data_IF_503503926840
#
_entry.id   IF_503503926840
#
_cell.length_a   1.000
_cell.length_b   1.000
_cell.length_c   1.000
_cell.angle_alpha   90.00
_cell.angle_beta   90.00
_cell.angle_gamma   90.00
#
_symmetry.space_group_name_H-M   'P 1'
#
loop_
_entity.id
_entity.type
_entity.pdbx_description
1 polymer ?
#
# COMPACT_ATOMS: atom_id res chain seq x y z
N UNK A 1 -39.37 43.92 85.01
CA UNK A 1 -38.83 45.31 84.25
C UNK A 1 -37.52 45.32 83.45
N UNK A 2 -36.71 45.61 83.65
CA UNK A 2 -35.29 45.60 82.96
C UNK A 2 -34.53 44.05 82.66
N UNK A 3 -34.70 43.05 83.49
CA UNK A 3 -34.28 41.97 82.98
C UNK A 3 -35.38 41.15 81.94
N UNK A 4 -36.46 41.57 81.89
CA UNK A 4 -37.52 40.50 80.97
C UNK A 4 -37.24 41.72 79.64
N UNK A 5 -36.72 42.48 79.51
CA UNK A 5 -36.64 43.51 77.81
C UNK A 5 -35.38 42.87 77.85
N UNK A 6 -34.29 42.49 78.93
CA UNK A 6 -33.36 41.94 77.78
C UNK A 6 -32.57 40.63 77.88
N UNK A 7 -33.83 39.38 78.58
CA UNK A 7 -34.58 38.22 77.54
C UNK A 7 -34.97 38.31 76.57
N UNK A 8 -36.04 39.04 76.51
CA UNK A 8 -36.43 39.67 74.98
C UNK A 8 -35.88 39.82 73.92
N UNK A 9 -34.53 40.86 74.35
CA UNK A 9 -33.90 41.28 73.13
C UNK A 9 -32.64 39.93 72.57
N UNK A 10 -32.01 39.25 73.87
CA UNK A 10 -31.38 38.35 73.50
C UNK A 10 -32.23 36.76 72.49
N UNK A 11 -33.13 36.67 72.69
CA UNK A 11 -34.25 35.59 72.31
C UNK A 11 -34.31 36.37 70.71
N UNK A 12 -34.93 37.38 70.19
CA UNK A 12 -34.72 38.21 69.26
C UNK A 12 -33.02 38.68 68.13
N UNK A 13 -32.13 38.24 69.08
CA UNK A 13 -30.97 38.51 68.60
C UNK A 13 -30.45 36.78 68.44
N UNK A 14 -30.87 35.75 68.76
CA UNK A 14 -30.74 34.69 68.63
C UNK A 14 -31.57 34.28 67.10
N UNK A 15 -32.55 34.65 67.00
CA UNK A 15 -33.70 34.41 65.86
C UNK A 15 -32.73 35.23 64.79
N UNK A 16 -32.30 36.60 65.11
CA UNK A 16 -30.99 36.91 63.93
C UNK A 16 -30.00 36.40 63.28
N UNK A 17 -29.56 35.44 64.62
CA UNK A 17 -28.33 35.42 64.22
C UNK A 17 -28.35 33.59 63.08
N UNK A 18 -29.60 33.01 63.61
CA UNK A 18 -30.40 32.33 62.85
C UNK A 18 -30.09 32.42 61.50
N UNK A 19 -31.17 33.23 61.40
CA UNK A 19 -31.40 33.90 60.06
C UNK A 19 -30.56 34.60 58.98
N UNK A 20 -29.07 35.10 59.78
CA UNK A 20 -28.09 35.40 59.12
C UNK A 20 -27.53 34.10 58.46
N UNK A 21 -27.04 32.97 59.22
CA UNK A 21 -26.87 31.99 59.42
C UNK A 21 -27.23 31.35 58.00
N UNK A 22 -28.42 31.38 57.35
CA UNK A 22 -29.25 30.78 56.49
C UNK A 22 -29.25 31.11 55.01
N UNK A 23 -29.16 32.86 55.48
CA UNK A 23 -28.44 33.60 54.22
C UNK A 23 -27.21 33.45 53.89
N UNK A 24 -25.90 33.33 54.63
CA UNK A 24 -24.91 32.99 54.46
C UNK A 24 -24.59 31.62 53.55
N UNK A 25 -25.38 30.35 54.08
CA UNK A 25 -25.56 29.47 53.31
C UNK A 25 -26.52 29.56 51.90
N UNK A 26 -27.25 29.93 51.54
CA UNK A 26 -27.57 30.05 50.65
C UNK A 26 -27.06 30.93 49.61
N UNK A 27 -25.77 31.89 49.97
CA UNK A 27 -25.02 32.64 49.53
C UNK A 27 -24.00 31.38 48.52
N UNK A 28 -23.86 30.77 49.59
CA UNK A 28 -22.83 30.04 49.25
C UNK A 28 -23.10 28.96 48.29
N UNK A 29 -24.86 28.00 48.62
CA UNK A 29 -24.91 27.33 47.47
C UNK A 29 -25.49 27.95 46.24
N UNK A 30 -25.09 29.27 46.52
CA UNK A 30 -25.66 29.92 44.73
C UNK A 30 -24.43 30.15 43.78
N UNK A 31 -22.91 30.16 44.82
CA UNK A 31 -21.84 30.53 44.24
C UNK A 31 -21.51 29.02 43.78
N UNK A 32 -21.68 27.67 44.45
CA UNK A 32 -21.46 26.47 43.69
C UNK A 32 -22.42 26.36 42.62
N UNK A 33 -23.67 26.61 42.38
CA UNK A 33 -24.77 26.77 41.30
C UNK A 33 -24.08 27.20 40.52
N UNK A 34 -23.26 28.61 40.19
CA UNK A 34 -22.50 29.43 39.26
C UNK A 34 -21.41 28.64 38.58
N UNK A 35 -20.66 28.21 39.43
CA UNK A 35 -19.28 27.38 39.22
C UNK A 35 -19.64 26.15 38.37
N UNK A 36 -21.03 25.21 38.64
CA UNK A 36 -21.40 23.97 38.21
C UNK A 36 -21.80 24.37 36.61
N UNK A 37 -22.90 25.30 37.21
CA UNK A 37 -23.46 25.67 35.44
C UNK A 37 -21.94 25.88 34.41
N UNK A 38 -21.43 27.04 35.03
CA UNK A 38 -19.98 27.86 34.19
C UNK A 38 -19.47 26.35 33.52
N UNK A 39 -19.39 25.19 34.53
CA UNK A 39 -18.53 24.20 34.52
C UNK A 39 -19.14 23.30 33.18
N UNK A 40 -20.89 22.62 33.28
CA UNK A 40 -21.34 22.65 32.58
C UNK A 40 -21.83 22.89 30.98
N UNK A 41 -21.79 24.38 31.03
CA UNK A 41 -21.57 24.93 29.94
C UNK A 41 -20.40 24.91 28.99
N UNK A 42 -18.85 24.50 30.03
CA UNK A 42 -17.37 24.34 29.18
C UNK A 42 -17.97 22.42 28.51
N UNK A 43 -18.29 21.76 29.22
CA UNK A 43 -18.68 20.51 29.00
C UNK A 43 -19.72 20.43 27.70
N UNK A 44 -20.79 21.02 27.57
CA UNK A 44 -21.71 21.12 26.57
C UNK A 44 -21.04 21.54 25.47
N UNK A 45 -20.35 22.69 24.92
CA UNK A 45 -19.72 23.15 24.03
C UNK A 45 -18.74 22.05 23.64
N UNK A 46 -17.37 21.25 24.21
CA UNK A 46 -16.87 20.27 23.97
C UNK A 46 -17.17 19.58 23.57
N UNK A 47 -18.52 18.84 24.02
CA UNK A 47 -19.33 17.80 23.51
C UNK A 47 -19.68 17.92 22.39
N UNK A 48 -20.25 19.66 21.66
CA UNK A 48 -20.58 20.30 20.35
C UNK A 48 -19.43 20.26 19.17
N UNK A 49 -18.30 20.77 19.75
CA UNK A 49 -17.30 20.37 19.26
C UNK A 49 -16.95 19.07 18.61
N UNK A 50 -16.89 18.31 19.43
CA UNK A 50 -16.68 16.54 18.95
C UNK A 50 -17.70 15.77 18.42
N UNK A 51 -18.82 16.59 18.52
CA UNK A 51 -19.96 15.86 17.72
C UNK A 51 -19.90 16.50 15.73
N UNK A 52 -19.41 17.47 16.48
CA UNK A 52 -18.53 18.21 14.40
C UNK A 52 -17.74 17.60 13.88
N UNK A 53 -16.88 17.33 15.13
CA UNK A 53 -15.51 16.61 14.34
C UNK A 53 -16.33 14.82 13.91
N UNK A 54 -17.05 14.45 14.62
CA UNK A 54 -17.54 13.10 14.41
C UNK A 54 -18.05 13.09 13.15
N UNK A 55 -19.17 13.89 12.56
CA UNK A 55 -19.82 13.83 11.69
C UNK A 55 -19.11 14.54 10.12
N UNK A 56 -18.00 14.93 10.74
CA UNK A 56 -16.97 15.28 9.46
C UNK A 56 -15.82 13.99 9.07
N UNK A 57 -15.76 13.31 9.85
CA UNK A 57 -15.44 11.90 10.06
C UNK A 57 -15.80 11.23 8.86
N UNK A 58 -17.36 10.84 9.86
CA UNK A 58 -18.66 10.10 8.89
C UNK A 58 -18.66 10.81 7.69
N UNK A 59 -18.47 11.62 7.02
CA UNK A 59 -18.59 12.39 5.93
C UNK A 59 -17.72 11.94 4.83
N UNK A 60 -16.33 12.29 5.44
CA UNK A 60 -14.82 11.66 4.57
C UNK A 60 -15.12 10.55 4.54
N UNK A 61 -15.64 9.37 5.57
CA UNK A 61 -15.34 7.68 5.22
C UNK A 61 -16.53 7.38 4.13
N UNK A 62 -17.17 8.37 4.27
CA UNK A 62 -18.29 7.77 3.15
C UNK A 62 -18.10 8.60 1.98
N UNK A 63 -17.01 9.72 2.03
CA UNK A 63 -16.67 9.62 0.56
C UNK A 63 -15.32 9.07 -0.07
N UNK A 64 -14.70 8.73 0.86
CA UNK A 64 -13.44 7.38 0.56
C UNK A 64 -14.11 6.06 0.04
N UNK A 65 -15.52 5.75 0.95
CA UNK A 65 -16.03 4.14 0.47
C UNK A 65 -16.55 4.18 -0.72
N UNK A 66 -16.84 5.82 -0.98
CA UNK A 66 -17.88 5.90 -2.84
C UNK A 66 -16.90 5.62 -3.81
N UNK A 67 -15.49 6.51 -3.83
CA UNK A 67 -14.42 6.36 -4.17
C UNK A 67 -14.24 5.04 -4.28
N UNK A 68 -13.86 4.41 -3.55
CA UNK A 68 -13.30 2.84 -3.80
C UNK A 68 -14.43 1.84 -4.25
N UNK A 69 -15.29 2.40 -4.28
CA UNK A 69 -16.69 1.29 -4.90
C UNK A 69 -16.92 1.83 -6.50
N UNK A 70 -16.92 2.83 -6.89
CA UNK A 70 -16.83 3.38 -7.60
C UNK A 70 -15.53 2.92 -8.40
N UNK A 71 -14.21 3.07 -8.23
CA UNK A 71 -13.24 2.30 -8.55
C UNK A 71 -13.09 0.56 -8.87
N UNK A 72 -13.62 0.20 -7.97
CA UNK A 72 -13.58 -1.50 -7.72
C UNK A 72 -14.74 -1.78 -9.13
N UNK A 73 -15.72 -1.11 -9.60
CA UNK A 73 -16.24 -0.96 -10.58
C UNK A 73 -15.94 -1.13 -11.61
N UNK A 74 -15.10 -0.08 -11.70
CA UNK A 74 -14.51 0.17 -13.08
C UNK A 74 -12.68 -1.01 -13.40
N UNK A 75 -12.50 -1.66 -11.52
CA UNK A 75 -11.95 -3.16 -12.26
C UNK A 75 -12.60 -4.27 -12.79
N UNK A 76 -13.77 -4.27 -12.38
CA UNK A 76 -14.91 -5.71 -13.16
C UNK A 76 -15.11 -5.03 -14.42
N UNK A 77 -15.34 -3.90 -14.77
CA UNK A 77 -15.28 -3.28 -16.55
C UNK A 77 -14.52 -4.02 -16.77
N UNK A 78 -12.64 -3.47 -16.38
CA UNK A 78 -11.48 -4.12 -16.99
C UNK A 78 -11.26 -5.46 -17.16
N UNK A 79 -11.52 -6.29 -16.07
CA UNK A 79 -11.66 -7.80 -15.95
C UNK A 79 -12.42 -8.36 -17.14
N UNK A 80 -13.71 -7.71 -17.22
CA UNK A 80 -14.58 -8.20 -17.83
C UNK A 80 -14.47 -8.40 -19.96
N UNK A 81 -12.86 -7.32 -19.76
CA UNK A 81 -13.10 -6.77 -21.51
C UNK A 81 -12.29 -7.85 -22.52
N UNK A 82 -12.53 -7.63 -23.41
CA UNK A 82 -11.46 -8.43 -24.78
C UNK A 82 -10.06 -8.34 -24.81
N UNK A 83 -9.44 -7.18 -23.76
CA UNK A 83 -7.83 -6.81 -24.18
C UNK A 83 -6.55 -7.91 -23.97
N UNK A 84 -5.82 -8.23 -24.19
CA UNK A 84 -4.79 -8.68 -23.12
C UNK A 84 -4.71 -8.93 -21.71
N UNK A 85 -4.41 -9.63 -21.10
CA UNK A 85 -3.68 -9.52 -19.69
C UNK A 85 -2.87 -8.53 -19.20
N UNK A 86 -1.73 -8.72 -19.95
CA UNK A 86 -0.66 -7.38 -19.90
C UNK A 86 -0.85 -6.19 -20.15
N UNK A 87 -2.02 -5.77 -21.33
CA UNK A 87 -2.98 -4.18 -21.44
C UNK A 87 -3.65 -4.01 -20.05
N UNK A 88 -4.58 -5.46 -19.91
CA UNK A 88 -5.76 -4.78 -18.51
C UNK A 88 -4.53 -4.28 -17.12
N UNK A 89 -3.58 -5.17 -16.78
CA UNK A 89 -2.85 -4.89 -15.60
C UNK A 89 -2.15 -3.86 -15.76
N UNK A 90 -1.92 -3.34 -17.12
CA UNK A 90 -1.66 -1.55 -17.22
C UNK A 90 -2.21 -0.76 -17.28
N UNK A 91 -3.65 -0.96 -17.57
CA UNK A 91 -4.92 0.17 -17.24
C UNK A 91 -5.38 0.19 -15.91
N UNK A 92 -5.29 -1.07 -15.32
CA UNK A 92 -5.89 -1.03 -13.35
C UNK A 92 -4.79 -0.75 -12.78
N UNK A 93 -3.02 -0.75 -13.08
CA UNK A 93 -1.92 -0.04 -12.53
C UNK A 93 -2.49 1.31 -12.79
N UNK A 94 -2.43 2.22 -13.92
CA UNK A 94 -3.35 3.37 -14.14
C UNK A 94 -4.12 4.14 -13.29
N UNK A 95 -5.25 2.94 -12.85
CA UNK A 95 -6.61 3.33 -12.03
C UNK A 95 -6.03 3.39 -10.36
N UNK A 96 -5.46 2.39 -10.17
CA UNK A 96 -4.17 2.22 -8.86
C UNK A 96 -3.57 4.13 -8.88
N UNK A 97 -2.79 4.26 -9.71
CA UNK A 97 -2.21 5.35 -9.78
C UNK A 97 -2.75 7.24 -9.34
N UNK A 98 -4.20 7.06 -9.69
CA UNK A 98 -5.29 7.98 -9.13
C UNK A 98 -5.40 7.55 -8.18
N UNK A 99 -6.07 6.82 -7.45
CA UNK A 99 -6.30 6.62 -6.11
C UNK A 99 -5.48 7.21 -5.33
N UNK A 100 -4.08 6.66 -5.62
CA UNK A 100 -2.84 6.84 -4.74
C UNK A 100 -2.86 8.67 -4.54
N UNK A 101 -3.10 9.23 -5.92
CA UNK A 101 -3.12 10.85 -5.68
C UNK A 101 -4.15 11.58 -4.71
N UNK A 102 -5.21 10.52 -4.42
CA UNK A 102 -6.10 10.99 -3.57
C UNK A 102 -5.82 11.17 -2.12
N UNK A 103 -5.03 10.02 -1.84
CA UNK A 103 -4.96 9.74 -0.51
C UNK A 103 -3.65 11.14 -0.15
N UNK A 104 -3.78 11.18 1.12
CA UNK A 104 -2.76 12.57 2.22
C UNK A 104 -1.81 11.10 2.20
N UNK A 105 -0.31 11.90 2.68
CA UNK A 105 0.80 10.93 3.54
C UNK A 105 0.11 10.78 4.84
N UNK A 106 -0.68 11.77 5.36
CA UNK A 106 -1.27 11.34 6.71
C UNK A 106 -1.73 10.33 6.80
N UNK A 107 -2.62 9.97 5.91
CA UNK A 107 -3.86 9.01 5.88
C UNK A 107 -2.85 7.61 5.63
N UNK A 108 -1.77 7.84 5.08
CA UNK A 108 -0.48 6.53 5.15
C UNK A 108 0.72 6.53 5.99
N UNK A 109 0.44 7.14 6.92
CA UNK A 109 1.30 7.11 7.95
C UNK A 109 1.71 6.13 8.72
N UNK A 110 0.31 5.54 9.37
CA UNK A 110 0.30 4.21 10.00
C UNK A 110 0.89 3.12 9.37
N UNK A 111 0.50 2.92 7.90
CA UNK A 111 0.79 1.68 7.31
C UNK A 111 2.02 2.11 6.63
N UNK A 112 2.65 3.13 6.70
CA UNK A 112 3.73 2.71 6.55
C UNK A 112 4.93 2.78 7.44
N UNK A 113 4.38 2.77 8.70
CA UNK A 113 5.15 2.32 9.80
C UNK A 113 5.19 0.69 10.13
N UNK A 114 3.71 0.34 10.14
CA UNK A 114 3.60 -1.42 9.82
C UNK A 114 4.22 -1.66 8.73
N UNK A 115 4.13 -1.41 7.30
CA UNK A 115 5.24 -2.12 6.38
C UNK A 115 6.36 -1.45 6.60
N UNK A 116 6.84 -0.83 7.28
CA UNK A 116 8.64 -0.78 7.63
C UNK A 116 9.13 -1.78 8.48
N UNK A 117 8.28 -2.02 9.29
CA UNK A 117 8.13 -3.32 10.48
C UNK A 117 8.21 -4.15 9.76
N UNK A 118 7.59 -5.02 8.77
CA UNK A 118 7.65 -6.24 8.22
C UNK A 118 8.45 -6.29 7.31
N UNK A 119 9.39 -5.36 6.55
CA UNK A 119 10.68 -6.05 5.41
C UNK A 119 11.83 -5.63 6.17
N UNK A 120 12.74 -6.93 6.20
CA UNK A 120 14.24 -6.68 6.92
C UNK A 120 14.70 -5.57 5.89
N UNK A 121 14.62 -5.74 4.75
CA UNK A 121 15.63 -5.01 3.95
C UNK A 121 14.91 -3.37 3.43
N UNK A 122 14.19 -2.82 4.26
CA UNK A 122 13.04 -1.76 3.63
C UNK A 122 13.87 -0.65 3.07
N UNK A 123 14.77 -0.36 3.67
CA UNK A 123 15.65 1.08 3.42
C UNK A 123 16.39 0.63 2.08
N UNK A 124 16.75 -0.51 1.76
CA UNK A 124 17.17 -0.84 0.15
C UNK A 124 16.22 -0.90 -0.52
N UNK A 125 14.78 -1.09 -0.20
CA UNK A 125 13.78 -1.21 -1.39
C UNK A 125 13.85 0.46 -2.30
N UNK A 126 13.44 0.47 -3.69
CA UNK A 126 13.21 1.53 -4.31
C UNK A 126 12.06 2.22 -4.00
N UNK A 127 12.34 3.94 -3.74
CA UNK A 127 11.18 4.84 -3.35
C UNK A 127 9.23 4.17 -3.58
N UNK A 128 9.69 3.90 -5.26
CA UNK A 128 8.05 3.38 -5.76
C UNK A 128 7.78 2.47 -4.57
N UNK A 129 8.76 1.26 -4.46
CA UNK A 129 8.26 -0.25 -3.83
C UNK A 129 7.66 0.08 -2.31
N UNK A 130 8.06 1.47 -1.54
CA UNK A 130 8.29 2.13 -0.52
C UNK A 130 6.53 2.80 -0.18
N UNK A 131 6.44 3.00 -1.82
CA UNK A 131 4.69 3.52 -1.92
C UNK A 131 3.76 2.10 -1.97
N UNK A 132 4.24 1.62 -2.56
CA UNK A 132 2.95 0.69 -3.14
C UNK A 132 2.84 -0.53 -2.01
N UNK A 133 3.72 -0.64 -1.02
CA UNK A 133 3.46 -1.71 -0.14
C UNK A 133 2.53 -1.15 0.89
N UNK A 134 2.90 0.30 1.33
CA UNK A 134 1.82 0.88 2.54
C UNK A 134 0.59 0.86 2.01
N UNK A 135 0.42 1.61 0.29
CA UNK A 135 -0.47 1.37 -0.56
C UNK A 135 -1.61 -0.10 -0.10
N UNK A 136 -1.05 -0.45 -0.35
CA UNK A 136 -1.51 -1.93 -0.28
C UNK A 136 -2.17 -2.70 0.72
N UNK A 137 -1.44 -2.49 2.44
CA UNK A 137 -2.07 -2.19 3.42
C UNK A 137 -3.49 -1.39 4.06
N UNK A 138 -2.99 -0.20 2.71
CA UNK A 138 -4.41 0.93 3.24
C UNK A 138 -4.97 0.25 2.29
N UNK A 139 -5.28 -0.35 1.26
CA UNK A 139 -6.71 -0.72 0.71
C UNK A 139 -7.02 -2.15 1.21
N UNK A 140 -6.63 -3.44 1.72
CA UNK A 140 -6.72 -4.22 2.15
C UNK A 140 -7.50 -3.78 3.77
N UNK A 141 -6.87 -2.83 4.33
CA UNK A 141 -7.78 -2.00 5.61
C UNK A 141 -8.86 -1.59 5.37
N UNK A 142 -9.25 -0.77 4.13
CA UNK A 142 -10.35 -0.39 3.48
C UNK A 142 -11.20 -1.38 3.13
N UNK A 143 -10.85 -2.34 2.24
CA UNK A 143 -11.72 -3.15 1.73
C UNK A 143 -12.57 -4.33 2.07
N UNK A 144 -11.57 -4.40 3.40
CA UNK A 144 -12.68 -5.72 4.39
C UNK A 144 -14.02 -5.07 5.31
N UNK A 145 -13.84 -4.11 5.09
CA UNK A 145 -15.22 -3.27 5.61
C UNK A 145 -16.41 -3.04 4.61
N UNK A 146 -15.90 -3.28 3.41
CA UNK A 146 -16.75 -3.65 2.05
C UNK A 146 -17.35 -4.95 1.96
N UNK A 147 -18.48 -5.15 2.20
CA UNK A 147 -19.18 -6.42 1.92
C UNK A 147 -19.09 -7.04 0.46
N UNK A 148 -18.40 -8.16 -0.04
CA UNK A 148 -18.03 -8.98 -1.22
C UNK A 148 -16.86 -7.72 -1.84
N UNK A 149 -16.01 -7.50 -1.32
CA UNK A 149 -14.93 -6.74 -1.87
C UNK A 149 -13.93 -7.44 -2.64
N UNK A 150 -13.97 -7.39 -3.83
CA UNK A 150 -12.90 -7.60 -4.84
C UNK A 150 -11.27 -7.08 -4.39
N UNK A 151 -10.34 -8.15 -3.66
CA UNK A 151 -9.02 -7.71 -3.60
C UNK A 151 -7.97 -7.43 -4.33
N UNK A 152 -8.52 -7.62 -5.43
CA UNK A 152 -7.12 -7.45 -6.85
C UNK A 152 -6.97 -6.56 -6.54
N UNK A 153 -6.85 -5.02 -6.55
CA UNK A 153 -6.24 -3.87 -6.04
C UNK A 153 -4.61 -4.25 -5.15
N UNK A 154 -5.32 -4.70 -4.01
CA UNK A 154 -4.10 -4.84 -2.86
C UNK A 154 -3.58 -6.05 -3.61
N UNK A 155 -3.36 -7.02 -4.44
CA UNK A 155 -2.56 -8.28 -4.19
C UNK A 155 -1.60 -7.55 -5.70
N UNK A 156 -2.56 -6.43 -6.53
CA UNK A 156 -1.87 -5.91 -7.70
C UNK A 156 -0.96 -4.73 -7.37
N UNK A 157 -1.30 -4.27 -6.32
CA UNK A 157 0.03 -2.90 -5.37
C UNK A 157 1.27 -3.91 -5.10
N UNK A 158 0.76 -4.90 -4.04
CA UNK A 158 2.03 -5.81 -3.82
C UNK A 158 2.58 -6.54 -5.09
N UNK A 159 1.97 -7.05 -6.04
CA UNK A 159 3.21 -7.84 -7.27
C UNK A 159 3.62 -6.34 -8.05
N UNK A 160 3.33 -4.87 -7.85
CA UNK A 160 4.03 -3.76 -8.79
C UNK A 160 5.08 -3.80 -7.74
N UNK A 161 5.23 -3.98 -6.31
CA UNK A 161 5.91 -3.48 -5.27
C UNK A 161 7.33 -4.56 -5.74
N UNK A 162 7.20 -6.23 -6.04
CA UNK A 162 8.50 -7.16 -6.31
C UNK A 162 8.61 -6.43 -7.50
N UNK A 163 7.74 -6.50 -8.96
CA UNK A 163 7.68 -6.19 -10.32
C UNK A 163 9.04 -5.34 -10.61
N UNK A 164 9.03 -3.90 -9.14
CA UNK A 164 9.54 -2.71 -9.62
C UNK A 164 10.92 -2.63 -9.23
N UNK A 165 11.12 -3.77 -8.10
CA UNK A 165 12.70 -4.26 -7.60
C UNK A 165 13.37 -5.34 -8.67
N UNK A 166 12.49 -6.01 -9.52
CA UNK A 166 12.96 -6.98 -10.87
C UNK A 166 13.54 -5.98 -11.85
N UNK A 167 12.41 -4.93 -12.09
CA UNK A 167 12.62 -4.43 -13.33
C UNK A 167 13.81 -3.07 -12.87
N UNK A 168 13.92 -2.74 -12.35
CA UNK A 168 14.34 -1.39 -12.01
C UNK A 168 16.00 -1.94 -11.58
N UNK A 169 16.42 -3.08 -11.03
CA UNK A 169 17.70 -3.70 -9.92
C UNK A 169 18.67 -4.68 -10.88
N UNK A 170 17.56 -5.55 -11.81
CA UNK A 170 18.22 -6.55 -12.43
C UNK A 170 18.04 -6.29 -14.21
N UNK A 171 16.73 -6.02 -14.73
CA UNK A 171 16.42 -5.71 -15.77
C UNK A 171 16.78 -4.81 -16.73
N UNK A 172 16.39 -3.57 -16.19
CA UNK A 172 16.65 -2.46 -16.54
C UNK A 172 18.36 -2.22 -16.81
N UNK A 173 19.32 -2.41 -15.65
CA UNK A 173 20.42 -2.46 -15.25
C UNK A 173 21.32 -3.01 -16.46
N UNK A 174 20.63 -4.88 -16.98
CA UNK A 174 21.30 -5.60 -17.95
C UNK A 174 20.76 -4.68 -19.17
N UNK A 175 19.01 -4.47 -19.44
CA UNK A 175 19.24 -3.80 -20.60
C UNK A 175 19.98 -2.78 -21.05
N UNK A 176 20.40 -1.68 -19.57
CA UNK A 176 20.91 -0.32 -20.23
C UNK A 176 22.45 -0.86 -20.57
N UNK A 177 23.19 -1.62 -19.85
CA UNK A 177 24.30 -2.12 -20.31
C UNK A 177 24.47 -2.99 -21.62
N UNK A 178 23.68 -3.58 -21.71
CA UNK A 178 23.73 -4.43 -23.26
C UNK A 178 23.41 -3.38 -24.29
N UNK A 179 23.06 -2.36 -24.06
CA UNK A 179 22.17 -1.06 -25.56
C UNK A 179 23.97 -0.87 -25.78
N UNK A 180 25.04 -0.33 -24.22
CA UNK A 180 25.92 0.55 -23.84
C UNK A 180 27.26 -0.23 -24.49
N UNK A 181 27.37 -1.59 -24.23
CA UNK A 181 28.18 -2.71 -25.07
C UNK A 181 27.54 -2.72 -26.40
N UNK A 182 26.85 -2.92 -26.81
CA UNK A 182 26.69 -2.96 -28.19
C UNK A 182 25.87 -2.04 -29.24
N UNK A 183 25.98 -0.91 -28.56
CA UNK A 183 25.52 0.21 -29.32
C UNK A 183 24.58 0.00 -31.13
N UNK A 184 25.61 0.47 -31.79
CA UNK A 184 25.06 0.00 -33.09
C UNK A 184 24.62 -1.42 -33.93
N UNK A 185 24.89 -1.97 -32.97
CA UNK A 185 25.19 -3.29 -33.64
C UNK A 185 23.99 -4.22 -32.57
N UNK A 186 23.20 -3.77 -31.95
CA UNK A 186 22.30 -4.26 -30.91
C UNK A 186 20.63 -4.95 -31.72
N UNK A 187 21.18 -4.38 -33.13
CA UNK A 187 20.00 -5.32 -34.17
C UNK A 187 20.81 -6.08 -34.39
N UNK A 188 22.00 -6.02 -35.03
CA UNK A 188 22.52 -7.65 -35.29
C UNK A 188 22.82 -8.88 -34.83
N UNK A 189 22.81 -7.86 -32.84
CA UNK A 189 22.82 -9.00 -31.98
C UNK A 189 21.37 -9.97 -31.25
N UNK A 190 20.99 -8.83 -31.72
CA UNK A 190 18.90 -9.45 -31.47
C UNK A 190 18.50 -10.31 -32.70
N UNK A 191 19.44 -10.59 -33.85
CA UNK A 191 18.91 -11.12 -35.16
C UNK A 191 17.47 -12.65 -34.85
N UNK A 192 18.66 -13.80 -34.26
CA UNK A 192 17.95 -14.59 -33.86
C UNK A 192 17.00 -14.73 -33.22
N UNK A 193 17.08 -13.74 -31.68
CA UNK A 193 16.44 -13.74 -30.73
C UNK A 193 14.66 -13.24 -30.84
N UNK A 194 15.01 -12.50 -32.15
CA UNK A 194 13.43 -11.44 -32.39
C UNK A 194 12.66 -12.38 -33.26
N UNK A 195 13.34 -13.35 -34.14
CA UNK A 195 12.67 -15.04 -34.73
C UNK A 195 12.08 -16.34 -34.03
N UNK A 196 13.11 -15.88 -32.71
CA UNK A 196 12.41 -17.39 -31.66
C UNK A 196 11.33 -17.13 -31.00
N UNK A 197 10.43 -17.67 -30.99
CA UNK A 197 9.06 -17.86 -29.75
C UNK A 197 9.85 -17.81 -28.94
N UNK A 198 10.62 -18.33 -27.94
CA UNK A 198 10.46 -18.47 -26.83
C UNK A 198 11.11 -16.91 -26.23
N UNK A 199 12.41 -16.63 -27.03
CA UNK A 199 12.93 -15.51 -26.61
C UNK A 199 12.83 -13.92 -27.29
N UNK A 200 11.74 -14.21 -28.39
CA UNK A 200 11.16 -12.92 -29.25
C UNK A 200 10.91 -11.83 -28.13
N UNK A 201 10.15 -12.06 -26.45
CA UNK A 201 9.59 -11.51 -25.66
C UNK A 201 10.71 -10.59 -25.18
N UNK A 202 11.96 -11.31 -25.02
CA UNK A 202 13.06 -10.42 -24.33
C UNK A 202 13.79 -9.15 -25.60
N UNK A 203 13.87 -10.21 -26.69
CA UNK A 203 14.48 -9.20 -27.85
C UNK A 203 13.89 -8.21 -28.40
N UNK A 204 12.33 -8.04 -28.03
CA UNK A 204 11.42 -7.10 -27.97
C UNK A 204 11.38 -6.03 -27.47
N UNK A 205 11.77 -5.83 -25.78
CA UNK A 205 12.02 -5.11 -24.84
C UNK A 205 13.78 -4.52 -25.30
N UNK A 206 14.12 -5.37 -25.13
CA UNK A 206 15.32 -4.12 -25.64
C UNK A 206 15.21 -3.26 -27.12
N UNK A 207 15.23 -4.30 -28.07
CA UNK A 207 14.41 -3.49 -29.73
C UNK A 207 13.82 -2.10 -29.14
N UNK A 208 12.88 -1.88 -28.16
CA UNK A 208 12.06 -0.88 -27.67
C UNK A 208 12.97 -0.24 -27.18
N UNK A 209 13.57 -0.72 -26.28
CA UNK A 209 14.26 -0.05 -25.08
C UNK A 209 15.75 0.69 -26.02
N UNK A 210 16.28 0.30 -27.08
CA UNK A 210 16.86 0.91 -27.70
C UNK A 210 16.97 2.26 -28.65
N UNK A 211 15.03 1.78 -28.98
CA UNK A 211 14.95 3.40 -29.51
C UNK A 211 14.77 4.81 -28.03
N UNK A 212 14.13 4.13 -27.15
CA UNK A 212 13.20 4.73 -26.03
C UNK A 212 14.23 5.20 -24.84
N UNK A 213 15.59 4.33 -24.84
CA UNK A 213 16.32 3.86 -23.38
C UNK A 213 15.22 3.97 -22.19
N UNK A 214 14.16 3.67 -22.73
CA UNK A 214 13.69 3.02 -21.07
C UNK A 214 12.78 1.73 -21.59
N UNK A 215 13.56 0.72 -20.83
CA UNK A 215 13.14 -0.78 -20.94
C UNK A 215 12.05 -0.47 -19.72
N UNK A 216 11.11 -1.58 -20.26
CA UNK A 216 9.61 -1.75 -19.88
C UNK A 216 9.79 -3.78 -19.97
N UNK A 217 9.27 -3.72 -19.07
CA UNK A 217 8.83 -5.14 -18.33
C UNK A 217 8.21 -5.23 -17.45
N UNK A 218 7.10 -6.33 -17.57
CA UNK A 218 6.20 -6.60 -16.74
C UNK A 218 6.81 -7.95 -16.38
N UNK A 219 5.85 -8.13 -14.75
CA UNK A 219 6.70 -9.33 -13.98
C UNK A 219 6.48 -10.86 -14.63
N UNK A 220 5.40 -10.96 -14.98
CA UNK A 220 4.98 -12.00 -16.44
C UNK A 220 5.94 -12.43 -17.28
N UNK A 221 6.60 -11.31 -18.02
CA UNK A 221 7.71 -11.49 -18.92
C UNK A 221 8.67 -11.24 -18.20
N UNK A 222 8.87 -10.91 -17.18
CA UNK A 222 10.67 -11.12 -16.21
C UNK A 222 10.56 -12.73 -15.61
N UNK A 223 9.57 -12.78 -15.25
CA UNK A 223 9.14 -14.58 -14.97
C UNK A 223 9.51 -15.21 -15.89
N UNK A 224 9.05 -15.18 -17.35
CA UNK A 224 9.10 -16.15 -18.13
C UNK A 224 10.78 -16.12 -18.75
N UNK A 225 11.03 -15.06 -18.93
CA UNK A 225 12.54 -14.52 -19.02
C UNK A 225 13.37 -15.52 -18.45
N UNK A 226 13.80 -15.02 -16.91
CA UNK A 226 13.99 -16.09 -15.96
C UNK A 226 14.23 -17.31 -15.77
N UNK A 227 12.98 -17.83 -15.92
CA UNK A 227 12.67 -19.00 -16.52
C UNK A 227 12.98 -20.40 -17.71
N UNK A 228 13.34 -19.12 -18.87
CA UNK A 228 14.28 -19.64 -19.69
C UNK A 228 15.92 -19.91 -19.04
N UNK A 229 16.20 -18.96 -18.62
CA UNK A 229 17.64 -19.64 -18.33
C UNK A 229 17.83 -20.89 -17.28
N UNK A 230 16.82 -21.71 -16.77
CA UNK A 230 16.85 -22.42 -16.83
C UNK A 230 17.03 -23.78 -17.81
N UNK A 231 16.62 -23.82 -18.73
CA UNK A 231 16.11 -24.59 -20.14
C UNK A 231 18.08 -24.71 -20.87
N UNK A 232 18.32 -25.17 -20.12
CA UNK A 232 20.36 -25.29 -21.41
C UNK A 232 19.99 -25.44 -22.49
N UNK A 233 18.88 -26.17 -23.06
CA UNK A 233 18.63 -26.88 -24.45
C UNK A 233 18.40 -25.47 -25.57
N UNK A 234 17.77 -24.13 -24.46
CA UNK A 234 17.17 -22.34 -25.02
C UNK A 234 18.36 -21.70 -25.02
N UNK A 235 18.90 -21.54 -23.74
CA UNK A 235 20.09 -20.66 -23.85
C UNK A 235 21.11 -20.60 -24.40
N UNK A 236 21.56 -22.29 -24.76
CA UNK A 236 22.58 -22.67 -25.69
C UNK A 236 22.20 -22.49 -26.86
N UNK A 237 21.34 -21.94 -27.36
CA UNK A 237 20.51 -21.57 -28.65
C UNK A 237 20.42 -20.03 -28.75
N UNK A 238 20.57 -19.17 -27.90
CA UNK A 238 20.49 -18.26 -27.43
C UNK A 238 21.35 -17.26 -27.11
N UNK A 239 22.44 -16.62 -27.77
CA UNK A 239 23.14 -15.40 -27.17
C UNK A 239 22.48 -14.59 -26.59
N UNK A 240 21.07 -14.00 -26.50
CA UNK A 240 21.05 -13.03 -25.64
C UNK A 240 20.91 -13.71 -24.37
N UNK A 241 20.07 -14.80 -24.30
CA UNK A 241 20.34 -15.21 -22.63
C UNK A 241 21.20 -15.69 -22.41
N UNK A 242 22.35 -16.30 -22.59
CA UNK A 242 23.93 -16.55 -22.91
C UNK A 242 24.51 -15.59 -21.82
N UNK A 243 24.39 -14.44 -22.74
CA UNK A 243 24.65 -12.81 -22.26
C UNK A 243 23.81 -12.38 -20.76
N UNK A 244 22.82 -12.19 -21.33
CA UNK A 244 22.11 -12.57 -19.63
C UNK A 244 22.18 -13.28 -18.31
N UNK A 245 22.47 -14.43 -18.59
CA UNK A 245 23.35 -15.20 -17.44
C UNK A 245 24.68 -14.93 -16.96
N UNK A 246 25.50 -14.69 -18.09
CA UNK A 246 26.54 -14.12 -17.37
C UNK A 246 26.59 -13.01 -16.57
N UNK A 247 25.89 -12.18 -17.10
CA UNK A 247 25.63 -10.67 -16.42
C UNK A 247 24.93 -11.06 -14.84
N UNK A 248 24.09 -11.88 -15.16
CA UNK A 248 23.19 -12.34 -13.30
C UNK A 248 24.53 -12.81 -12.60
N UNK A 249 25.23 -13.62 -13.32
CA UNK A 249 26.37 -14.27 -12.59
C UNK A 249 27.38 -13.77 -12.34
N UNK A 250 28.03 -12.38 -13.01
CA UNK A 250 28.63 -11.57 -12.33
C UNK A 250 28.56 -10.52 -11.48
N UNK A 251 26.97 -9.89 -11.84
CA UNK A 251 26.44 -8.88 -10.60
C UNK A 251 25.66 -9.35 -9.31
N UNK A 252 25.69 -10.74 -9.18
CA UNK A 252 24.62 -11.17 -8.40
C UNK A 252 25.01 -12.20 -7.59
N UNK A 253 23.92 -12.54 -6.88
CA UNK A 253 24.12 -14.34 -6.13
C UNK A 253 23.54 -15.03 -7.28
N UNK A 254 23.74 -15.63 -7.97
CA UNK A 254 22.85 -16.00 -9.60
C UNK A 254 22.51 -17.52 -9.15
N UNK A 255 23.08 -18.25 -7.72
CA UNK A 255 22.82 -19.65 -7.27
C UNK A 255 21.51 -19.30 -6.69
N UNK A 256 21.35 -18.21 -5.52
CA UNK A 256 20.18 -18.51 -5.20
C UNK A 256 18.95 -17.79 -5.93
N UNK A 257 19.60 -16.50 -6.44
CA UNK A 257 18.70 -15.60 -7.55
C UNK A 257 18.05 -16.71 -8.59
N UNK A 258 18.51 -17.35 -8.91
CA UNK A 258 17.91 -18.77 -9.90
C UNK A 258 17.69 -19.90 -9.29
N UNK A 259 18.01 -19.34 -8.26
CA UNK A 259 17.20 -20.92 -7.54
C UNK A 259 15.78 -21.84 -8.06
N UNK A 260 16.09 -23.14 -8.24
CA UNK A 260 14.82 -23.70 -8.82
C UNK A 260 13.47 -23.29 -7.87
N UNK A 261 13.73 -23.33 -6.11
CA UNK A 261 13.12 -23.04 -5.40
C UNK A 261 12.61 -21.69 -5.24
N UNK A 262 13.61 -20.08 -5.54
CA UNK A 262 12.60 -19.04 -5.10
C UNK A 262 12.08 -18.78 -6.55
N UNK A 263 12.41 -19.47 -7.77
CA UNK A 263 12.09 -19.14 -9.45
C UNK A 263 10.65 -19.75 -9.12
N UNK A 264 10.15 -21.13 -8.27
CA UNK A 264 9.15 -21.30 -8.10
C UNK A 264 8.03 -20.36 -7.67
N UNK A 265 8.47 -19.72 -6.11
CA UNK A 265 7.90 -19.17 -5.49
C UNK A 265 7.44 -17.66 -6.27
N UNK A 266 8.05 -17.18 -7.26
CA UNK A 266 7.92 -16.25 -8.25
C UNK A 266 6.99 -16.64 -9.29
N UNK A 267 7.07 -17.89 -9.85
CA UNK A 267 6.16 -18.07 -11.26
C UNK A 267 4.48 -18.39 -9.77
N UNK A 268 4.80 -18.86 -8.38
CA UNK A 268 3.46 -18.47 -7.58
C UNK A 268 2.91 -17.19 -7.55
N UNK A 269 3.75 -16.26 -7.40
CA UNK A 269 3.15 -14.44 -7.70
C UNK A 269 2.40 -14.16 -9.02
N UNK A 270 3.25 -14.94 -9.71
CA UNK A 270 2.73 -14.72 -11.34
C UNK A 270 0.86 -15.19 -11.32
N UNK A 271 1.35 -16.70 -11.02
CA UNK A 271 0.27 -17.34 -11.92
C UNK A 271 -1.30 -17.31 -11.15
N UNK A 272 -0.87 -17.39 -9.21
CA UNK A 272 -1.89 -17.54 -8.48
C UNK A 272 -2.57 -16.31 -8.04
N UNK A 273 -1.80 -15.35 -8.71
CA UNK A 273 -2.10 -13.93 -8.00
C UNK A 273 -2.38 -12.53 -8.90
N UNK A 274 -1.47 -12.08 -9.47
CA UNK A 274 -0.82 -11.35 -10.60
C UNK A 274 -1.88 -11.57 -11.45
N UNK A 275 -1.92 -12.70 -12.58
CA UNK A 275 -2.92 -12.77 -13.71
C UNK A 275 -4.11 -12.88 -13.02
N UNK A 276 -4.25 -13.58 -12.42
CA UNK A 276 -5.85 -14.00 -11.97
C UNK A 276 -6.49 -12.30 -11.11
N UNK A 277 -5.91 -12.19 -10.57
CA UNK A 277 -6.43 -10.23 -10.54
C UNK A 277 -6.93 -9.49 -11.26
N UNK A 278 -6.16 -9.86 -12.76
CA UNK A 278 -6.54 -9.05 -14.26
C UNK A 278 -8.11 -9.91 -14.71
N UNK A 279 -8.04 -10.86 -14.15
CA UNK A 279 -9.11 -11.84 -15.12
C UNK A 279 -10.51 -11.75 -14.34
N UNK A 280 -11.60 -12.38 -15.10
CA UNK A 280 -12.54 -12.14 -14.07
C UNK A 280 -13.71 -12.81 -13.03
N UNK A 281 -12.09 -13.48 -13.01
CA UNK A 281 -12.28 -14.40 -11.19
C UNK A 281 -12.27 -13.59 -10.12
N UNK A 282 -13.10 -13.06 -8.92
CA UNK A 282 -12.89 -12.58 -8.11
C UNK A 282 -11.60 -12.98 -7.13
N UNK A 283 -10.94 -11.97 -6.66
CA UNK A 283 -10.32 -12.03 -5.79
C UNK A 283 -10.75 -11.73 -3.85
N UNK A 284 -10.69 -13.07 -3.28
CA UNK A 284 -11.11 -12.66 -1.95
C UNK A 284 -10.08 -12.41 -0.98
N UNK A 285 -10.88 -11.81 0.38
CA UNK A 285 -9.74 -11.92 1.53
C UNK A 285 -8.76 -12.63 1.59
N UNK A 286 -8.86 -13.84 1.28
CA UNK A 286 -7.97 -15.15 2.40
C UNK A 286 -6.85 -14.92 1.37
N UNK A 287 -7.17 -15.10 -0.48
CA UNK A 287 -6.20 -14.83 -1.31
C UNK A 287 -5.24 -13.28 -1.65
N UNK A 288 -6.09 -12.21 -0.98
CA UNK A 288 -5.04 -11.18 -0.83
C UNK A 288 -4.30 -11.48 0.42
N UNK A 289 -5.09 -12.00 1.90
CA UNK A 289 -3.87 -11.73 3.23
C UNK A 289 -2.77 -13.53 2.60
N UNK A 290 -3.11 -14.17 1.90
CA UNK A 290 -2.07 -14.83 1.31
C UNK A 290 -0.97 -13.84 0.49
N UNK A 291 -1.26 -13.27 -0.28
CA UNK A 291 -0.61 -12.71 -1.10
C UNK A 291 0.36 -11.57 0.00
N UNK A 292 -0.28 -10.81 0.99
CA UNK A 292 0.07 -9.92 1.69
C UNK A 292 1.53 -10.91 2.79
N UNK A 293 1.25 -11.78 3.01
CA UNK A 293 1.94 -12.90 4.00
C UNK A 293 3.19 -13.20 3.36
N UNK A 294 3.15 -13.76 2.22
CA UNK A 294 4.54 -14.01 1.05
C UNK A 294 5.14 -13.42 1.55
N UNK A 295 4.92 -12.07 0.71
CA UNK A 295 5.32 -10.68 0.01
C UNK A 295 6.69 -10.37 0.81
N UNK A 296 7.03 -9.93 2.08
CA UNK A 296 7.81 -9.38 2.81
C UNK A 296 9.00 -10.18 2.39
N UNK A 297 8.95 -11.83 2.57
CA UNK A 297 9.98 -12.98 2.48
C UNK A 297 10.16 -12.75 1.01
N UNK A 298 9.45 -12.86 -0.02
CA UNK A 298 10.00 -13.07 -1.21
C UNK A 298 10.91 -11.72 -1.84
N UNK A 299 10.39 -10.52 -1.58
CA UNK A 299 10.97 -9.43 -1.70
C UNK A 299 12.54 -9.14 -0.95
N UNK A 300 12.67 -9.63 0.55
CA UNK A 300 13.78 -8.96 0.96
C UNK A 300 14.40 -10.29 0.53
N UNK A 301 14.19 -11.92 0.19
CA UNK A 301 15.37 -12.40 -0.59
C UNK A 301 15.78 -12.48 -1.95
N UNK A 302 14.95 -11.74 -2.79
CA UNK A 302 15.15 -10.55 -3.83
C UNK A 302 16.66 -10.00 -3.58
N UNK A 303 16.34 -9.11 -2.84
CA UNK A 303 17.57 -7.92 -2.14
C UNK A 303 18.64 -9.07 -1.92
N UNK A 304 18.65 -9.55 -0.72
CA UNK A 304 19.57 -10.18 -0.50
C UNK A 304 20.74 -11.42 -1.44
N UNK A 305 19.94 -11.65 -2.49
CA UNK A 305 20.32 -12.25 -3.86
C UNK A 305 21.03 -11.12 -4.53
N UNK A 306 20.61 -9.81 -4.24
CA UNK A 306 21.47 -8.39 -5.20
C UNK A 306 22.64 -7.89 -4.47
N UNK A 307 22.81 -8.32 -3.43
CA UNK A 307 24.11 -7.70 -2.52
C UNK A 307 24.66 -8.35 -1.99
N UNK A 308 24.93 -9.79 -2.72
CA UNK A 308 26.37 -10.63 -2.48
C UNK A 308 27.19 -10.24 -4.23
#
# INVERSE_FOLDING_TARGET
MKEDILLFILDILGEIDEKVNIVNSIEDIKKELEVHGVSLNKISHEVEGLQSYRKRIEEKIDYIGKQLTNFLVSFDELKTETRGLEEKVKLMNFKLERIEKQITDEELEDYYLLSQSNYDNWDMLDNLTQKFIPMAEYLFSKLQKLNGADFSPVILELCRAIENEFLLKVFKRYTLDLLDRQRRSIHRFLVLDSGNKNTMIFAKAIKKASKTRKPEYTLGQMNTILSLLKKEDVVSKSRLLQDFEEYISREYDSVNLLSTSYMAKISQIVNEFRNPSAHPEYMDFDKALECKDIMPERIDYLLDCLMA
#
